data_IF_877443340282
#
_entry.id   IF_877443340282
#
_cell.length_a   1.000
_cell.length_b   1.000
_cell.length_c   1.000
_cell.angle_alpha   90.00
_cell.angle_beta   90.00
_cell.angle_gamma   90.00
#
_symmetry.space_group_name_H-M   'P 1'
#
loop_
_entity.id
_entity.type
_entity.pdbx_description
1 polymer ?
#
# COMPACT_ATOMS: atom_id res chain seq x y z
N UNK A 1 -31.77 2.32 -4.09
CA UNK A 1 -31.30 3.21 -4.52
C UNK A 1 -30.81 4.47 -3.22
N UNK A 2 -29.58 4.77 -3.84
CA UNK A 2 -28.87 6.00 -2.26
C UNK A 2 -29.61 7.08 -1.87
N UNK A 3 -29.64 7.00 -0.72
CA UNK A 3 -31.10 9.01 -0.57
C UNK A 3 -30.36 9.63 -0.94
N UNK A 4 -30.66 11.05 -1.76
CA UNK A 4 -29.89 12.13 -2.15
C UNK A 4 -29.12 12.77 -0.69
N UNK A 5 -29.48 12.86 -0.02
CA UNK A 5 -28.97 13.25 1.34
C UNK A 5 -27.74 12.88 1.81
N UNK A 6 -27.82 11.46 1.55
CA UNK A 6 -26.67 10.39 2.12
C UNK A 6 -25.69 10.62 1.43
N UNK A 7 -25.49 11.66 -0.09
CA UNK A 7 -24.74 11.15 -1.30
C UNK A 7 -24.21 12.54 -0.90
N UNK A 8 -25.15 13.68 -0.13
CA UNK A 8 -24.35 14.98 0.26
C UNK A 8 -23.36 14.78 1.40
N UNK A 9 -23.62 13.99 1.71
CA UNK A 9 -23.30 13.41 3.65
C UNK A 9 -22.03 12.77 3.15
N UNK A 10 -21.71 11.86 2.13
CA UNK A 10 -20.46 11.23 1.89
C UNK A 10 -19.63 11.96 1.24
N UNK A 11 -20.25 13.11 -0.20
CA UNK A 11 -19.31 13.94 -0.32
C UNK A 11 -18.87 15.00 0.56
N UNK A 12 -19.36 15.65 1.17
CA UNK A 12 -18.78 16.51 2.39
C UNK A 12 -17.87 15.50 3.17
N UNK A 13 -18.20 14.30 3.42
CA UNK A 13 -17.11 13.37 4.45
C UNK A 13 -15.46 12.87 3.59
N UNK A 14 -15.91 12.89 2.36
CA UNK A 14 -14.66 12.54 1.52
C UNK A 14 -14.10 13.66 1.01
N UNK A 15 -14.73 14.71 1.14
CA UNK A 15 -13.96 16.18 0.68
C UNK A 15 -12.99 16.77 2.30
N UNK A 16 -13.97 16.28 3.34
CA UNK A 16 -13.06 16.55 4.35
C UNK A 16 -12.00 15.56 4.96
N UNK A 17 -12.10 14.16 4.06
CA UNK A 17 -10.60 13.53 3.97
C UNK A 17 -9.90 13.93 3.49
N UNK A 18 -9.74 14.12 2.34
CA UNK A 18 -8.83 14.76 1.59
C UNK A 18 -8.00 16.02 2.19
N UNK A 19 -8.70 17.18 2.89
CA UNK A 19 -8.60 17.72 3.19
C UNK A 19 -7.04 17.69 4.65
N UNK A 20 -7.06 15.70 4.71
CA UNK A 20 -6.39 15.32 5.80
C UNK A 20 -7.48 15.73 7.40
N UNK A 21 -8.59 16.34 6.82
CA UNK A 21 -9.57 16.59 8.29
C UNK A 21 -10.09 15.08 8.67
N UNK A 22 -9.23 14.08 9.28
CA UNK A 22 -9.74 12.70 9.13
C UNK A 22 -11.21 12.15 9.94
N UNK A 23 -10.72 12.79 11.43
CA UNK A 23 -11.61 13.04 12.81
C UNK A 23 -12.83 13.70 12.04
N UNK A 24 -13.40 14.40 11.51
CA UNK A 24 -14.43 15.15 11.11
C UNK A 24 -14.96 14.01 10.25
N UNK A 25 -14.11 13.93 9.30
CA UNK A 25 -14.91 12.83 8.45
C UNK A 25 -15.18 11.37 8.69
N UNK A 26 -14.65 11.02 9.59
CA UNK A 26 -14.99 9.53 10.54
C UNK A 26 -16.44 10.02 11.28
N UNK A 27 -16.90 10.98 11.72
CA UNK A 27 -17.92 11.46 12.27
C UNK A 27 -19.10 11.52 11.27
N UNK A 28 -18.90 12.44 10.11
CA UNK A 28 -19.93 12.17 8.65
C UNK A 28 -20.39 10.92 8.50
N UNK A 29 -19.17 9.28 8.26
CA UNK A 29 -19.52 8.35 7.80
C UNK A 29 -20.40 7.62 9.00
N UNK A 30 -19.81 8.16 10.21
CA UNK A 30 -20.86 7.47 11.45
C UNK A 30 -22.28 7.91 11.38
N UNK A 31 -22.83 9.25 10.70
CA UNK A 31 -23.87 9.79 10.60
C UNK A 31 -24.40 8.69 9.46
N UNK A 32 -24.01 8.65 8.53
CA UNK A 32 -24.40 7.74 7.48
C UNK A 32 -24.93 5.94 8.22
N UNK A 33 -24.06 5.71 8.90
CA UNK A 33 -23.84 4.34 9.53
C UNK A 33 -24.85 4.31 10.28
N UNK A 34 -25.13 5.33 10.86
CA UNK A 34 -26.57 5.16 11.99
C UNK A 34 -27.82 4.87 11.13
N UNK A 35 -27.95 6.01 9.93
CA UNK A 35 -28.90 5.98 9.39
C UNK A 35 -28.75 4.16 8.33
N UNK A 36 -27.86 4.20 7.72
CA UNK A 36 -27.85 2.47 7.22
C UNK A 36 -26.63 2.06 7.33
N UNK A 37 -26.27 1.13 8.47
CA UNK A 37 -25.61 0.43 9.18
C UNK A 37 -24.41 -0.97 7.87
N UNK A 38 -25.29 -1.17 7.06
CA UNK A 38 -24.55 -1.49 5.78
C UNK A 38 -24.08 -1.11 4.45
N UNK A 39 -23.91 0.46 5.06
CA UNK A 39 -23.26 0.99 3.33
C UNK A 39 -21.57 0.51 3.30
N UNK A 40 -21.78 -0.09 2.47
CA UNK A 40 -20.09 -0.60 2.52
C UNK A 40 -19.15 0.52 2.00
N UNK A 41 -19.24 1.44 1.36
CA UNK A 41 -18.98 2.73 1.12
C UNK A 41 -18.21 3.61 2.07
N UNK A 42 -18.85 3.95 2.71
CA UNK A 42 -19.14 4.36 4.24
C UNK A 42 -18.20 3.44 4.88
N UNK A 43 -18.27 2.27 5.45
CA UNK A 43 -17.54 1.29 5.93
C UNK A 43 -16.28 1.31 5.54
N UNK A 44 -15.80 1.24 4.08
CA UNK A 44 -14.66 1.09 4.06
C UNK A 44 -13.64 2.67 4.04
N UNK A 45 -14.47 3.60 3.86
CA UNK A 45 -13.94 5.23 3.77
C UNK A 45 -13.56 5.31 5.16
N UNK A 46 -14.46 5.12 6.22
CA UNK A 46 -14.27 5.13 7.42
C UNK A 46 -12.88 4.36 8.02
N UNK A 47 -12.65 2.75 7.90
CA UNK A 47 -11.71 1.80 7.60
C UNK A 47 -9.97 2.63 7.58
N UNK A 48 -10.45 3.35 6.18
CA UNK A 48 -9.33 4.30 5.50
C UNK A 48 -9.00 5.28 6.35
N UNK A 49 -9.76 5.89 6.51
CA UNK A 49 -9.69 7.37 7.77
C UNK A 49 -9.16 7.02 8.89
N UNK A 50 -9.72 5.91 9.74
CA UNK A 50 -8.76 5.17 11.08
C UNK A 50 -7.29 4.54 11.26
N UNK A 51 -7.30 3.94 9.78
CA UNK A 51 -5.87 3.65 9.26
C UNK A 51 -4.90 4.65 9.18
N UNK A 52 -5.52 5.64 8.60
CA UNK A 52 -4.03 7.14 8.06
C UNK A 52 -4.18 7.57 9.73
N UNK A 53 -5.26 7.36 10.58
CA UNK A 53 -4.86 7.58 12.01
C UNK A 53 -4.05 6.85 12.78
N UNK A 54 -3.62 5.93 12.56
CA UNK A 54 -2.81 4.53 12.95
C UNK A 54 -3.85 3.75 13.81
N UNK A 55 -5.41 4.08 13.48
CA UNK A 55 -6.34 3.00 14.02
C UNK A 55 -6.62 2.01 13.52
N UNK A 56 -5.60 0.81 13.78
CA UNK A 56 -5.70 -0.63 12.73
C UNK A 56 -6.69 -1.10 13.27
N UNK A 57 -7.18 -1.56 14.55
CA UNK A 57 -7.96 -1.88 14.85
C UNK A 57 -9.65 -1.88 14.58
N UNK A 58 -9.28 -0.21 14.66
CA UNK A 58 -11.15 0.50 14.29
C UNK A 58 -11.24 0.03 12.83
N UNK A 59 -10.38 0.15 12.17
CA UNK A 59 -10.39 -0.02 10.56
C UNK A 59 -10.41 -1.53 9.87
N UNK A 60 -9.60 -2.47 10.80
CA UNK A 60 -10.43 -3.90 10.45
C UNK A 60 -11.60 -4.24 10.75
N UNK A 61 -11.73 -3.77 12.21
CA UNK A 61 -13.14 -3.95 12.18
C UNK A 61 -14.52 -3.23 11.41
N UNK A 62 -14.28 -2.10 10.70
CA UNK A 62 -14.91 -1.70 9.23
C UNK A 62 -14.91 -2.24 8.66
N UNK A 63 -13.77 -3.05 7.63
CA UNK A 63 -13.74 -3.75 6.57
C UNK A 63 -14.31 -5.53 7.19
N UNK A 64 -14.04 -5.95 7.61
CA UNK A 64 -14.78 -7.03 8.57
C UNK A 64 -16.33 -6.69 8.43
N UNK A 65 -16.94 -5.64 8.69
CA UNK A 65 -18.09 -5.25 8.41
C UNK A 65 -18.51 -5.38 6.86
N UNK A 66 -17.73 -4.53 6.41
CA UNK A 66 -18.07 -4.77 4.48
C UNK A 66 -17.98 -5.48 3.52
N UNK A 67 -16.77 -6.69 4.72
CA UNK A 67 -16.84 -7.95 3.62
C UNK A 67 -17.36 -9.18 4.19
N UNK A 68 -18.27 -8.95 5.53
CA UNK A 68 -19.85 -9.76 5.41
C UNK A 68 -21.21 -9.49 4.92
N UNK A 69 -20.92 -7.95 4.15
CA UNK A 69 -21.62 -8.12 3.24
C UNK A 69 -21.20 -8.14 1.98
N UNK A 70 -20.39 -7.50 1.17
CA UNK A 70 -19.72 -7.95 0.51
C UNK A 70 -18.06 -8.82 0.47
N UNK A 71 -18.24 -10.18 0.29
CA UNK A 71 -16.73 -11.09 0.67
C UNK A 71 -16.02 -10.58 -0.54
N UNK A 72 -16.23 -10.18 -1.51
CA UNK A 72 -15.61 -10.01 -3.10
C UNK A 72 -15.35 -8.36 -3.34
N UNK A 73 -15.58 -7.68 -2.48
CA UNK A 73 -15.06 -5.94 -2.46
C UNK A 73 -13.43 -5.76 -2.71
N UNK A 74 -13.34 -5.69 -3.97
CA UNK A 74 -11.63 -5.66 -3.71
C UNK A 74 -11.10 -4.40 -3.26
N UNK A 75 -11.67 -3.37 -3.06
CA UNK A 75 -11.12 -2.05 -2.83
C UNK A 75 -11.30 -2.69 -1.00
N UNK A 76 -12.05 -2.76 -0.40
CA UNK A 76 -12.03 -3.30 0.65
C UNK A 76 -10.81 -4.30 1.44
N UNK A 77 -10.80 -5.41 0.53
CA UNK A 77 -10.05 -6.15 0.80
C UNK A 77 -8.37 -5.73 0.63
N UNK A 78 -7.94 -5.12 0.09
CA UNK A 78 -6.80 -4.18 -0.49
C UNK A 78 -5.90 -3.09 0.36
N UNK A 79 -7.73 -2.43 0.93
CA UNK A 79 -7.02 -1.84 1.98
C UNK A 79 -7.22 -2.52 4.00
N UNK A 80 -8.00 -3.62 3.66
CA UNK A 80 -7.83 -4.58 5.04
C UNK A 80 -5.99 -4.76 4.94
N UNK A 81 -5.49 -5.65 3.69
CA UNK A 81 -3.77 -6.36 3.85
C UNK A 81 -3.34 -5.14 3.83
N UNK A 82 -3.41 -3.74 3.71
CA UNK A 82 -2.80 -2.63 3.68
C UNK A 82 -2.59 -2.31 5.51
N UNK A 83 -3.51 -2.35 6.15
CA UNK A 83 -3.77 -1.73 7.37
C UNK A 83 -3.28 -3.22 8.24
N UNK A 84 -3.52 -4.43 7.93
CA UNK A 84 -2.42 -5.58 8.15
C UNK A 84 -1.24 -5.39 8.45
N UNK A 85 -0.80 -5.38 7.13
CA UNK A 85 0.79 -5.51 7.20
C UNK A 85 1.16 -3.97 8.07
N UNK A 86 0.35 -3.00 7.69
CA UNK A 86 1.06 -1.57 8.88
C UNK A 86 0.78 -1.70 10.40
N UNK A 87 -0.27 -2.64 10.78
CA UNK A 87 -0.16 -3.18 12.11
C UNK A 87 0.76 -4.43 12.58
N UNK A 88 1.25 -4.96 11.22
CA UNK A 88 2.28 -5.58 11.64
C UNK A 88 1.68 -7.46 11.32
N UNK A 89 0.45 -7.85 10.84
CA UNK A 89 -0.26 -9.08 11.00
C UNK A 89 0.29 -9.94 9.54
N UNK A 90 1.47 -9.53 9.33
CA UNK A 90 2.04 -10.20 8.02
C UNK A 90 1.76 -11.64 7.29
N UNK A 91 1.23 -12.50 8.31
CA UNK A 91 0.84 -13.54 7.93
C UNK A 91 -0.48 -13.58 7.55
N UNK A 92 -1.22 -12.46 8.33
CA UNK A 92 -2.94 -12.80 7.40
C UNK A 92 -3.15 -11.81 6.45
N UNK A 93 -2.41 -10.80 6.45
CA UNK A 93 -1.94 -10.06 4.90
C UNK A 93 -1.81 -10.90 3.28
N UNK A 94 -0.50 -11.56 4.02
CA UNK A 94 0.16 -12.35 2.77
C UNK A 94 -1.44 -13.76 2.25
N UNK A 95 -2.00 -14.07 3.63
CA UNK A 95 -3.26 -15.22 3.02
C UNK A 95 -4.06 -14.87 2.64
N UNK A 96 -4.52 -12.90 2.69
CA UNK A 96 -5.12 -12.45 1.57
C UNK A 96 -4.70 -12.07 0.41
N UNK A 97 -3.77 -12.06 0.15
CA UNK A 97 -3.07 -11.63 -0.96
C UNK A 97 -2.99 -12.87 -2.08
N UNK A 98 -2.73 -14.18 -1.01
CA UNK A 98 -2.30 -15.48 -1.96
C UNK A 98 -4.26 -15.46 -2.54
N UNK A 99 -4.98 -15.24 -1.35
CA UNK A 99 -6.12 -16.06 -1.92
C UNK A 99 -6.99 -14.94 -3.27
N UNK A 100 -6.26 -14.20 -3.18
CA UNK A 100 -6.91 -12.92 -4.54
C UNK A 100 -6.26 -13.43 -5.70
N UNK A 101 -5.03 -13.76 -5.61
CA UNK A 101 -3.95 -14.26 -6.55
C UNK A 101 -3.89 -15.17 -7.11
N UNK A 102 -4.41 -16.40 -6.19
CA UNK A 102 -5.27 -17.67 -6.92
C UNK A 102 -6.28 -17.58 -8.05
N UNK A 103 -7.12 -16.67 -7.76
CA UNK A 103 -8.30 -16.05 -8.64
C UNK A 103 -7.75 -15.40 -10.15
N UNK A 104 -6.75 -14.63 -9.60
CA UNK A 104 -6.27 -13.70 -10.81
C UNK A 104 -4.69 -13.71 -9.97
N UNK A 105 -4.00 -14.37 -10.94
CA UNK A 105 -2.38 -14.39 -10.92
C UNK A 105 -1.86 -13.16 -11.43
N UNK A 106 -2.23 -11.77 -12.05
CA UNK A 106 -2.20 -10.81 -12.63
C UNK A 106 -2.65 -9.42 -12.06
N UNK A 107 -3.26 -9.79 -10.79
CA UNK A 107 -3.91 -8.55 -10.11
C UNK A 107 -2.20 -7.84 -9.24
N UNK A 108 -2.19 -6.68 -10.31
CA UNK A 108 -0.60 -6.13 -9.97
C UNK A 108 -0.83 -5.13 -9.30
N UNK A 109 -1.99 -4.86 -8.57
CA UNK A 109 -2.05 -3.75 -7.45
C UNK A 109 -1.93 -4.83 -5.75
N UNK A 110 -2.34 -6.37 -6.14
CA UNK A 110 -2.52 -7.27 -5.06
C UNK A 110 -0.45 -7.61 -4.87
N UNK A 111 -0.01 -7.72 -6.42
CA UNK A 111 1.33 -8.30 -6.37
C UNK A 111 2.54 -7.10 -5.21
N UNK A 112 2.20 -5.47 -5.66
CA UNK A 112 2.50 -4.59 -5.36
C UNK A 112 2.00 -4.97 -3.44
N UNK A 113 1.09 -4.89 -3.15
CA UNK A 113 1.04 -4.91 -1.56
C UNK A 113 1.56 -6.45 -1.17
N UNK A 114 1.51 -7.81 -1.74
CA UNK A 114 2.53 -8.61 -1.28
C UNK A 114 3.83 -8.60 -1.37
N UNK A 115 4.71 -8.27 -2.29
CA UNK A 115 5.85 -7.18 -2.38
C UNK A 115 6.38 -6.53 -1.25
N UNK A 116 5.52 -5.73 -0.82
CA UNK A 116 5.82 -4.64 0.53
C UNK A 116 5.67 -5.46 2.05
N UNK A 117 4.60 -6.42 1.94
CA UNK A 117 4.18 -7.48 2.86
C UNK A 117 5.99 -7.87 3.11
N UNK A 118 6.35 -8.82 1.82
CA UNK A 118 7.73 -9.71 2.12
C UNK A 118 8.59 -8.81 2.23
N UNK A 119 8.83 -7.58 2.05
CA UNK A 119 9.66 -6.53 2.34
C UNK A 119 9.90 -6.17 3.74
N UNK A 120 8.99 -6.20 4.15
CA UNK A 120 8.50 -5.78 5.75
C UNK A 120 8.86 -7.15 6.94
N UNK A 121 8.60 -8.27 6.00
CA UNK A 121 9.07 -9.44 7.07
C UNK A 121 10.62 -9.86 6.69
N UNK A 122 11.19 -9.20 5.88
CA UNK A 122 12.69 -9.38 5.66
C UNK A 122 13.04 -10.65 4.71
N UNK A 123 12.01 -10.63 3.67
CA UNK A 123 11.76 -11.63 3.21
C UNK A 123 12.50 -11.16 1.51
N UNK A 124 13.68 -10.81 1.61
CA UNK A 124 13.75 -10.13 0.58
C UNK A 124 13.95 -10.72 -0.85
N UNK A 125 14.44 -11.68 -0.94
CA UNK A 125 14.22 -12.81 -2.16
C UNK A 125 13.49 -12.97 -2.76
N UNK A 126 12.01 -13.42 -1.97
CA UNK A 126 10.74 -13.71 -1.99
C UNK A 126 10.35 -12.41 -2.52
N UNK A 127 10.44 -11.00 -1.87
CA UNK A 127 10.13 -10.05 -2.81
C UNK A 127 10.60 -9.51 -3.75
N UNK A 128 11.74 -9.32 -4.40
CA UNK A 128 12.84 -9.46 -5.92
C UNK A 128 11.85 -9.87 -6.63
N UNK A 129 11.26 -11.60 -6.38
CA UNK A 129 10.68 -12.47 -7.27
C UNK A 129 9.44 -11.73 -7.65
N UNK A 130 8.60 -11.17 -6.82
CA UNK A 130 7.37 -10.51 -7.16
C UNK A 130 7.60 -8.98 -7.79
N UNK A 131 8.66 -8.21 -7.66
CA UNK A 131 9.34 -7.19 -8.34
C UNK A 131 9.70 -8.06 -9.86
N UNK A 132 10.22 -8.59 -10.09
CA UNK A 132 10.86 -9.10 -11.62
C UNK A 132 9.07 -9.60 -11.98
N UNK A 133 8.48 -10.49 -11.33
CA UNK A 133 6.95 -10.08 -12.10
C UNK A 133 6.31 -9.59 -12.19
N UNK A 134 6.61 -7.89 -11.23
CA UNK A 134 5.77 -6.96 -11.72
C UNK A 134 6.23 -6.23 -13.20
N UNK A 135 7.81 -6.67 -12.90
CA UNK A 135 7.90 -5.53 -14.07
C UNK A 135 8.35 -7.02 -15.96
N UNK A 136 7.54 -7.44 -15.82
CA UNK A 136 7.64 -8.13 -17.00
C UNK A 136 6.50 -7.93 -17.57
N UNK A 137 5.53 -7.25 -16.62
CA UNK A 137 4.48 -6.91 -18.01
C UNK A 137 4.98 -5.29 -17.50
N UNK A 138 5.67 -4.68 -16.52
CA UNK A 138 5.50 -2.55 -16.72
C UNK A 138 6.91 -2.73 -16.25
N UNK A 139 7.50 -2.81 -17.60
CA UNK A 139 9.39 -3.06 -17.10
C UNK A 139 10.39 -1.35 -16.75
N UNK A 140 9.30 -0.63 -17.13
CA UNK A 140 9.59 0.94 -16.44
C UNK A 140 8.98 1.53 -15.49
N UNK A 141 8.57 0.41 -14.43
CA UNK A 141 7.64 1.16 -13.27
C UNK A 141 9.01 1.46 -12.09
N UNK A 142 8.99 2.56 -12.10
CA UNK A 142 10.02 3.43 -11.46
C UNK A 142 9.99 2.76 -9.92
N UNK A 143 8.55 2.77 -9.30
CA UNK A 143 8.41 2.30 -7.79
C UNK A 143 9.18 1.22 -7.68
N UNK A 144 8.59 0.21 -8.51
CA UNK A 144 8.57 -1.20 -8.42
C UNK A 144 10.36 -1.20 -8.61
N UNK A 145 10.82 -0.39 -9.28
CA UNK A 145 12.37 -0.50 -9.76
C UNK A 145 13.06 -0.30 -8.51
N UNK A 146 12.28 0.44 -7.84
CA UNK A 146 12.79 1.16 -6.53
C UNK A 146 12.97 0.30 -5.17
N UNK A 147 11.66 -0.27 -5.10
CA UNK A 147 11.67 -1.44 -3.87
C UNK A 147 12.60 -2.19 -4.21
N UNK A 148 12.96 -2.97 -5.39
CA UNK A 148 13.55 -3.91 -5.90
C UNK A 148 15.06 -3.71 -5.75
N UNK A 149 15.72 -2.23 -5.96
CA UNK A 149 16.55 -2.04 -5.73
C UNK A 149 16.98 -1.44 -3.63
N UNK A 150 16.13 -1.84 -3.19
CA UNK A 150 16.14 -1.34 -1.68
C UNK A 150 16.13 -3.23 -0.97
N UNK A 151 15.84 -4.45 -1.70
CA UNK A 151 15.51 -5.50 -1.15
C UNK A 151 17.19 -6.16 -1.93
N UNK A 152 17.72 -5.48 -2.76
CA UNK A 152 19.25 -6.19 -3.30
C UNK A 152 20.14 -5.57 -2.28
N UNK A 153 20.20 -3.90 -1.93
CA UNK A 153 20.75 -3.65 -1.04
C UNK A 153 20.45 -4.07 0.54
N UNK A 154 19.28 -4.39 0.90
CA UNK A 154 19.45 -5.23 2.25
C UNK A 154 20.02 -6.67 2.05
N UNK A 155 20.38 -7.00 0.82
CA UNK A 155 20.83 -8.83 0.03
C UNK A 155 22.29 -8.19 0.68
N UNK A 156 22.85 -7.22 0.54
CA UNK A 156 24.38 -6.74 -0.40
C UNK A 156 25.22 -6.98 -1.44
N UNK A 157 23.85 -7.27 -2.20
CA UNK A 157 24.04 -7.11 -3.57
C UNK A 157 24.10 -5.43 -3.78
N UNK A 158 25.32 -5.09 -3.65
CA UNK A 158 25.51 -3.59 -4.15
C UNK A 158 25.79 -3.57 -5.70
N UNK A 159 25.99 -4.06 -6.56
CA UNK A 159 25.90 -3.62 -7.85
C UNK A 159 24.43 -3.67 -8.53
N UNK A 160 23.90 -4.77 -8.08
CA UNK A 160 22.61 -4.66 -8.79
C UNK A 160 21.82 -3.89 -8.44
N UNK A 161 22.00 -3.61 -6.82
CA UNK A 161 21.12 -2.23 -6.19
C UNK A 161 21.37 -1.03 -7.11
N UNK A 162 22.37 -0.89 -7.23
CA UNK A 162 22.94 0.61 -7.95
C UNK A 162 22.27 0.93 -9.27
N UNK A 163 22.49 -0.47 -9.87
CA UNK A 163 22.03 -0.47 -11.25
C UNK A 163 20.80 -0.12 -11.18
N UNK A 164 19.65 -1.47 -10.73
CA UNK A 164 18.50 -0.78 -10.68
C UNK A 164 17.96 0.19 -10.30
N UNK A 165 18.63 1.12 -9.33
CA UNK A 165 18.40 2.15 -8.70
C UNK A 165 18.57 3.15 -9.42
N UNK A 166 19.92 3.21 -10.05
CA UNK A 166 20.03 4.23 -11.34
C UNK A 166 18.62 3.76 -12.57
N UNK A 167 18.28 2.60 -13.13
CA UNK A 167 16.73 2.47 -13.59
C UNK A 167 15.95 3.30 -13.16
N UNK A 168 16.00 2.96 -11.82
CA UNK A 168 14.59 3.87 -10.89
C UNK A 168 15.02 5.44 -11.15
N UNK A 169 15.89 5.98 -11.15
CA UNK A 169 16.27 7.40 -11.25
C UNK A 169 15.97 7.75 -12.77
N UNK A 170 16.14 6.86 -13.91
CA UNK A 170 15.81 7.41 -15.25
C UNK A 170 14.61 7.36 -15.07
N UNK A 171 13.50 6.70 -14.26
CA UNK A 171 11.76 7.11 -14.39
C UNK A 171 11.60 8.17 -13.58
N UNK A 172 12.56 9.13 -12.90
CA UNK A 172 12.15 10.26 -12.09
C UNK A 172 12.54 10.32 -10.76
N UNK A 173 13.14 11.61 -11.16
CA UNK A 173 13.98 12.42 -9.83
C UNK A 173 13.69 12.25 -8.34
N UNK A 174 12.70 11.96 -8.30
CA UNK A 174 11.98 11.75 -6.99
C UNK A 174 12.57 10.42 -6.56
N UNK A 175 13.41 9.80 -7.26
CA UNK A 175 13.98 8.13 -6.54
C UNK A 175 15.02 8.74 -5.96
N UNK A 176 15.68 9.73 -6.52
CA UNK A 176 17.38 10.44 -5.99
C UNK A 176 17.20 10.86 -4.50
N UNK A 177 15.73 11.55 -4.12
CA UNK A 177 15.69 12.32 -3.03
C UNK A 177 15.12 11.05 -2.15
N UNK A 178 14.14 10.34 -2.55
CA UNK A 178 13.77 8.89 -1.89
C UNK A 178 15.41 7.75 -1.52
N UNK A 179 15.84 7.84 -1.95
CA UNK A 179 17.33 7.06 -1.69
C UNK A 179 17.98 7.65 -0.65
N UNK A 180 18.02 9.00 -0.91
CA UNK A 180 18.93 9.79 0.30
C UNK A 180 18.31 9.73 1.53
N UNK A 181 16.81 9.18 2.09
CA UNK A 181 16.09 8.94 2.93
C UNK A 181 16.01 7.79 3.28
N UNK A 182 16.44 6.81 2.45
CA UNK A 182 15.80 4.95 2.67
C UNK A 182 16.80 4.58 3.68
N UNK A 183 16.82 3.96 4.62
CA UNK A 183 17.60 3.15 5.30
C UNK A 183 18.08 1.84 4.26
N UNK A 184 17.52 1.11 3.70
CA UNK A 184 18.28 0.03 2.54
C UNK A 184 19.60 0.66 2.23
N UNK A 185 19.57 1.81 1.85
CA UNK A 185 20.80 2.62 1.29
C UNK A 185 21.51 2.74 2.62
N UNK A 186 21.41 3.08 3.56
CA UNK A 186 22.51 3.96 4.99
C UNK A 186 23.98 2.94 4.63
N UNK A 187 23.88 2.05 4.44
CA UNK A 187 25.40 1.51 4.52
C UNK A 187 26.07 1.89 3.08
N UNK A 188 25.73 2.07 2.39
CA UNK A 188 26.12 2.66 0.78
C UNK A 188 26.37 4.48 0.76
N UNK A 189 26.55 5.23 1.74
CA UNK A 189 26.63 6.42 2.21
C UNK A 189 28.12 7.15 1.67
N UNK A 190 29.41 5.77 1.69
CA UNK A 190 30.21 6.49 1.53
C UNK A 190 30.38 5.47 0.05
N UNK A 191 29.63 4.95 -0.64
CA UNK A 191 29.75 4.26 -1.83
C UNK A 191 29.62 5.57 -3.05
N UNK A 192 30.78 5.21 -3.74
CA UNK A 192 30.98 6.39 -4.80
C UNK A 192 29.96 6.26 -5.72
N UNK A 193 29.72 5.56 -6.04
CA UNK A 193 28.79 5.02 -7.51
C UNK A 193 27.44 5.64 -6.74
N UNK A 194 26.70 5.50 -5.66
CA UNK A 194 25.62 5.79 -4.74
C UNK A 194 25.81 7.28 -4.62
N UNK A 195 26.98 8.05 -4.31
CA UNK A 195 26.93 9.37 -4.07
C UNK A 195 26.88 10.00 -5.42
N UNK A 196 27.39 9.38 -6.74
CA UNK A 196 27.18 10.26 -8.28
C UNK A 196 25.71 10.16 -8.70
N UNK A 197 25.38 8.68 -8.19
CA UNK A 197 23.62 8.83 -8.58
C UNK A 197 22.32 9.72 -7.54
N UNK A 198 22.77 10.03 -6.95
CA UNK A 198 22.20 10.65 -5.61
C UNK A 198 22.14 12.11 -5.69
N UNK A 199 23.35 12.63 -6.41
CA UNK A 199 23.59 13.85 -6.57
C UNK A 199 23.01 14.54 -7.18
#
# INVERSE_FOLDING_TARGET
MTNPKTNSILDEANRLFLQGKLKEAIGYYDEILKENQNNISSLNNKGYALSKLKDYDGALQCYDRALKLDPGDISVLINKISSLRKKGEFNEALNYCNNILHNNSKYNIVLYHKERILFSMEKFEESILICNRILEDYPNNGEVLFDKSCNLAMLSRIDDALDTLENAISQGVQYKIKAKKTKSFEKLTDNQKFQNLIS
#
